data_IF_123025211374
#
_entry.id   IF_123025211374
#
_cell.length_a   1.000
_cell.length_b   1.000
_cell.length_c   1.000
_cell.angle_alpha   90.00
_cell.angle_beta   90.00
_cell.angle_gamma   90.00
#
_symmetry.space_group_name_H-M   'P 1'
#
loop_
_entity.id
_entity.type
_entity.pdbx_description
1 polymer ?
#
# COMPACT_ATOMS: atom_id res chain seq x y z
N UNK A 1 1.30 -2.21 27.57
CA UNK A 1 0.40 -2.93 26.88
C UNK A 1 1.47 -3.19 25.93
N UNK A 2 2.07 -4.15 25.69
CA UNK A 2 2.65 -4.57 24.02
C UNK A 2 1.57 -4.79 22.49
N UNK A 3 1.52 -3.61 21.99
CA UNK A 3 1.20 -3.79 20.77
C UNK A 3 1.30 -5.69 20.07
N UNK A 4 0.41 -6.30 19.71
CA UNK A 4 0.74 -7.38 19.75
C UNK A 4 1.19 -7.56 17.83
N UNK A 5 1.34 -6.45 17.42
CA UNK A 5 1.94 -5.91 15.97
C UNK A 5 3.22 -6.18 16.08
N UNK A 6 3.92 -5.20 16.93
CA UNK A 6 5.30 -4.71 17.14
C UNK A 6 6.08 -5.91 17.51
N UNK A 7 5.01 -6.80 18.24
CA UNK A 7 6.26 -8.18 18.93
C UNK A 7 6.02 -9.00 17.84
N UNK A 8 5.59 -9.41 16.84
CA UNK A 8 4.80 -10.05 15.71
C UNK A 8 6.49 -9.79 14.48
N UNK A 9 6.20 -7.98 14.37
CA UNK A 9 7.33 -7.25 13.31
C UNK A 9 8.82 -8.13 13.61
N UNK A 10 9.22 -7.62 15.23
CA UNK A 10 10.55 -7.76 15.62
C UNK A 10 10.66 -9.13 15.59
N UNK A 11 9.98 -10.22 15.95
CA UNK A 11 10.28 -11.65 15.76
C UNK A 11 10.37 -12.07 14.11
N UNK A 12 9.58 -11.32 13.33
CA UNK A 12 10.16 -11.32 11.32
C UNK A 12 11.59 -10.83 11.25
N UNK A 13 11.53 -9.66 11.86
CA UNK A 13 12.94 -8.71 11.69
C UNK A 13 13.76 -9.48 12.62
N UNK A 14 13.84 -10.27 13.39
CA UNK A 14 15.31 -11.57 14.24
C UNK A 14 15.07 -12.77 13.38
N UNK A 15 14.32 -13.10 12.02
CA UNK A 15 14.39 -14.08 11.68
C UNK A 15 14.72 -13.82 10.28
N UNK A 16 15.22 -12.51 9.87
CA UNK A 16 15.21 -11.57 8.70
C UNK A 16 14.17 -12.09 7.56
N UNK A 17 12.92 -11.96 7.91
CA UNK A 17 11.76 -12.02 7.09
C UNK A 17 11.47 -10.80 6.89
N UNK A 18 11.50 -10.15 5.33
CA UNK A 18 10.87 -8.82 5.33
C UNK A 18 9.52 -8.72 5.16
N UNK A 19 8.84 -7.33 5.43
CA UNK A 19 7.58 -7.78 5.67
C UNK A 19 6.97 -6.52 4.56
N UNK A 20 6.13 -6.95 3.80
CA UNK A 20 5.14 -6.37 3.09
C UNK A 20 3.93 -5.74 3.70
N UNK A 21 3.12 -4.68 3.58
CA UNK A 21 2.43 -4.02 4.19
C UNK A 21 1.45 -3.40 3.15
N UNK A 22 0.24 -4.09 3.02
CA UNK A 22 -1.04 -3.21 1.74
C UNK A 22 -1.89 -2.40 3.14
N UNK A 23 -1.50 -1.11 2.83
CA UNK A 23 -2.25 0.08 3.21
C UNK A 23 -3.53 0.45 2.63
N UNK A 24 -4.58 1.07 2.57
CA UNK A 24 -5.75 1.40 2.09
C UNK A 24 -5.92 2.73 2.70
N UNK A 25 -6.07 3.76 1.86
CA UNK A 25 -6.97 4.54 1.80
C UNK A 25 -8.41 5.20 1.39
N UNK A 26 -9.44 5.88 1.83
CA UNK A 26 -10.76 6.33 1.79
C UNK A 26 -11.87 5.77 2.36
N UNK A 27 -11.31 5.01 3.66
CA UNK A 27 -12.25 4.32 4.26
C UNK A 27 -13.34 6.32 4.97
N UNK A 28 -14.13 5.43 5.83
CA UNK A 28 -15.27 6.47 6.01
C UNK A 28 -14.72 7.89 7.46
N UNK A 29 -13.58 6.98 8.12
CA UNK A 29 -13.00 7.54 9.17
C UNK A 29 -11.76 8.39 8.61
N UNK A 30 -11.35 7.92 7.31
CA UNK A 30 -10.42 9.01 6.90
C UNK A 30 -10.29 10.53 7.02
N UNK A 31 -9.61 11.25 7.48
CA UNK A 31 -9.32 12.52 7.08
C UNK A 31 -8.27 13.21 6.55
N UNK A 32 -8.06 14.14 6.09
CA UNK A 32 -6.89 15.11 5.28
C UNK A 32 -5.65 14.71 5.89
N UNK A 33 -5.66 14.06 7.28
CA UNK A 33 -4.02 13.99 7.82
C UNK A 33 -4.00 12.24 8.04
N UNK A 34 -4.39 11.46 7.06
CA UNK A 34 -4.67 10.02 7.04
C UNK A 34 -3.42 9.64 6.38
N UNK A 35 -2.88 10.15 5.62
CA UNK A 35 -1.55 9.92 4.65
C UNK A 35 -0.57 9.99 5.39
N UNK A 36 -0.16 11.13 6.71
CA UNK A 36 0.82 11.50 6.90
C UNK A 36 0.60 10.54 8.09
N UNK A 37 -0.08 10.09 9.24
CA UNK A 37 -0.58 9.28 9.70
C UNK A 37 -0.07 7.42 9.28
N UNK A 38 -0.26 7.42 8.29
CA UNK A 38 -0.32 6.02 7.62
C UNK A 38 1.22 6.22 7.28
N UNK A 39 1.66 6.68 6.66
CA UNK A 39 3.58 7.14 6.33
C UNK A 39 4.44 6.92 7.74
N UNK A 40 3.93 7.71 8.56
CA UNK A 40 4.50 7.68 9.94
C UNK A 40 4.24 6.18 10.50
N UNK A 41 2.99 5.69 10.22
CA UNK A 41 2.91 4.27 11.02
C UNK A 41 3.91 3.04 10.28
N UNK A 42 4.19 3.65 9.26
CA UNK A 42 4.64 2.48 8.40
C UNK A 42 5.99 2.53 9.05
N UNK A 43 6.85 3.67 8.74
CA UNK A 43 8.08 3.84 9.67
C UNK A 43 8.04 3.03 11.01
N UNK A 44 7.22 3.97 11.87
CA UNK A 44 7.28 3.24 13.49
C UNK A 44 7.11 1.82 13.59
N UNK A 45 6.22 1.12 12.71
CA UNK A 45 6.31 -0.44 12.87
C UNK A 45 7.00 -1.15 12.42
N UNK A 46 8.19 -0.62 11.21
CA UNK A 46 9.14 -1.03 10.20
C UNK A 46 8.67 -2.02 9.55
N UNK A 47 7.53 -1.33 8.94
CA UNK A 47 7.53 -2.17 7.48
C UNK A 47 8.04 -1.67 6.26
N UNK A 48 8.73 -2.94 5.73
CA UNK A 48 10.07 -2.96 4.56
C UNK A 48 9.57 -2.28 3.06
N UNK A 49 8.14 -2.98 2.72
CA UNK A 49 7.79 -2.57 1.37
C UNK A 49 6.43 -2.12 1.66
N UNK A 50 6.07 -1.06 2.14
CA UNK A 50 4.72 -0.52 2.44
C UNK A 50 4.29 -0.34 0.88
N UNK A 51 3.05 -1.15 0.61
CA UNK A 51 2.48 -0.45 -0.77
C UNK A 51 1.13 0.34 -0.46
N UNK A 52 0.57 1.30 -0.82
CA UNK A 52 -0.79 1.98 -0.93
C UNK A 52 -1.86 1.59 -1.66
N UNK A 53 -2.94 1.65 -1.60
CA UNK A 53 -4.20 1.67 -2.19
C UNK A 53 -5.16 2.63 -1.76
N UNK A 54 -6.41 2.42 -2.37
CA UNK A 54 -7.62 3.19 -3.19
C UNK A 54 -9.10 2.35 -2.27
N UNK A 55 -9.50 2.84 -0.98
CA UNK A 55 -10.69 1.89 -1.40
C UNK A 55 -11.64 1.62 -3.15
N UNK A 56 -11.65 0.65 -3.22
CA UNK A 56 -12.82 0.36 -4.43
C UNK A 56 -13.19 -0.37 -4.10
N UNK A 57 -14.84 0.18 -4.22
CA UNK A 57 -15.82 -0.91 -3.75
C UNK A 57 -16.46 -1.46 -5.16
N UNK A 58 -15.63 -3.10 -5.57
CA UNK A 58 -16.42 -3.69 -6.29
C UNK A 58 -17.62 -4.56 -6.61
N UNK A 59 -18.14 -4.44 -7.57
CA UNK A 59 -19.20 -5.31 -7.34
C UNK A 59 -19.95 -6.06 -6.70
N UNK A 60 -20.92 -6.84 -6.27
CA UNK A 60 -21.31 -8.06 -5.54
C UNK A 60 -20.72 -7.92 -3.74
N UNK A 61 -19.93 -6.64 -3.95
CA UNK A 61 -19.41 -6.76 -2.71
C UNK A 61 -20.41 -6.02 -1.51
N UNK A 62 -20.27 -6.12 -0.32
CA UNK A 62 -21.10 -5.84 1.08
C UNK A 62 -21.06 -4.18 0.69
N UNK A 63 -19.34 -3.72 0.64
CA UNK A 63 -19.26 -2.10 0.31
C UNK A 63 -20.01 -1.82 -0.48
N UNK A 64 -19.56 -2.14 -2.00
CA UNK A 64 -20.45 -1.65 -2.97
C UNK A 64 -21.86 -1.64 -3.14
N UNK A 65 -22.84 -2.30 -2.40
CA UNK A 65 -24.04 -2.35 -2.23
C UNK A 65 -24.20 -1.35 -1.17
N UNK A 66 -23.77 -1.27 0.12
CA UNK A 66 -23.67 0.25 1.08
C UNK A 66 -23.41 1.33 0.25
N UNK A 67 -22.05 1.49 -0.91
CA UNK A 67 -22.30 2.51 -0.91
C UNK A 67 -23.02 3.21 -2.29
N UNK A 68 -23.92 2.03 -3.03
CA UNK A 68 -24.82 2.59 -3.93
C UNK A 68 -26.09 2.77 -3.51
N UNK A 69 -26.38 2.24 -1.64
CA UNK A 69 -27.43 2.91 -1.51
C UNK A 69 -27.04 4.33 -0.65
N UNK A 70 -26.22 4.17 -0.14
CA UNK A 70 -26.14 5.30 0.16
C UNK A 70 -25.82 6.45 -0.41
N UNK A 71 -25.93 6.42 -1.74
CA UNK A 71 -25.65 7.27 -3.34
C UNK A 71 -24.54 7.75 -3.34
N UNK A 72 -23.11 6.80 -2.69
CA UNK A 72 -22.12 7.79 -2.46
C UNK A 72 -21.16 7.13 -3.93
N UNK A 73 -21.65 5.94 -5.08
CA UNK A 73 -20.90 5.62 -5.80
C UNK A 73 -21.38 6.69 -7.35
N UNK A 74 -20.08 7.50 -7.18
CA UNK A 74 -20.15 8.47 -8.60
C UNK A 74 -19.86 8.20 -10.30
N UNK A 75 -19.22 6.97 -10.56
CA UNK A 75 -18.52 6.32 -11.51
C UNK A 75 -18.66 4.90 -11.56
N UNK A 76 -19.63 4.54 -12.86
CA UNK A 76 -19.58 3.25 -12.67
C UNK A 76 -18.78 2.16 -13.69
N UNK A 77 -18.22 3.16 -14.65
CA UNK A 77 -17.06 2.56 -15.05
C UNK A 77 -16.33 1.77 -14.91
N UNK A 78 -15.78 0.45 -15.64
CA UNK A 78 -15.24 -0.58 -15.05
C UNK A 78 -13.67 -0.42 -14.95
N UNK A 79 -13.83 0.58 -15.93
CA UNK A 79 -12.34 0.77 -16.43
C UNK A 79 -11.35 1.58 -15.50
N UNK A 80 -12.21 2.03 -14.65
CA UNK A 80 -11.90 2.98 -13.10
C UNK A 80 -11.35 2.17 -12.25
N UNK A 81 -12.07 1.10 -11.70
CA UNK A 81 -11.74 0.13 -10.61
C UNK A 81 -10.40 -0.34 -10.90
N UNK A 82 -9.36 0.31 -10.38
CA UNK A 82 -8.11 0.07 -10.94
C UNK A 82 -6.98 0.29 -9.39
N UNK A 83 -7.91 0.03 -8.16
CA UNK A 83 -7.39 0.35 -6.70
C UNK A 83 -5.97 1.26 -6.44
N UNK A 84 -5.51 1.92 -7.23
CA UNK A 84 -4.60 2.83 -7.48
C UNK A 84 -4.76 4.37 -7.87
N UNK A 85 -6.11 4.36 -8.94
CA UNK A 85 -6.37 5.77 -9.15
C UNK A 85 -5.31 6.77 -9.58
N UNK A 86 -4.44 5.94 -10.24
CA UNK A 86 -3.07 7.31 -10.79
C UNK A 86 -3.51 8.26 -11.77
N UNK A 87 -5.14 7.47 -12.73
CA UNK A 87 -5.29 8.40 -13.83
C UNK A 87 -6.81 8.97 -13.70
N UNK A 88 -7.11 8.19 -13.21
CA UNK A 88 -8.75 8.24 -12.79
C UNK A 88 -9.12 9.00 -11.30
N UNK A 89 -10.13 9.53 -11.19
CA UNK A 89 -10.42 10.12 -9.79
C UNK A 89 -10.81 8.90 -9.05
N UNK A 90 -11.36 8.45 -7.97
CA UNK A 90 -11.69 7.47 -6.82
C UNK A 90 -13.28 7.09 -7.44
N UNK A 91 -13.46 6.36 -7.85
CA UNK A 91 -15.35 5.72 -8.50
C UNK A 91 -16.52 6.12 -7.35
N UNK A 92 -16.07 6.65 -6.12
CA UNK A 92 -16.79 7.01 -5.08
C UNK A 92 -16.87 8.01 -4.41
N UNK A 93 -17.54 8.81 -3.51
CA UNK A 93 -16.94 9.85 -2.79
C UNK A 93 -17.05 9.84 -1.12
N UNK A 94 -15.67 9.47 -0.62
CA UNK A 94 -15.53 9.64 0.74
C UNK A 94 -16.21 10.61 1.27
N UNK A 95 -16.42 10.16 2.80
CA UNK A 95 -17.23 10.99 3.31
C UNK A 95 -16.64 12.72 3.81
N UNK A 96 -15.35 12.45 3.99
CA UNK A 96 -14.81 13.67 5.14
C UNK A 96 -13.35 13.95 3.94
N UNK A 97 -13.15 13.10 3.06
CA UNK A 97 -11.90 13.91 1.91
C UNK A 97 -12.91 13.59 0.38
N UNK A 98 -12.01 14.67 -0.14
CA UNK A 98 -12.69 15.25 -1.89
C UNK A 98 -11.86 14.10 -2.06
N UNK A 99 -12.01 13.90 -3.33
CA UNK A 99 -12.38 12.57 -4.39
C UNK A 99 -10.36 13.13 -4.66
N UNK A 100 -10.77 14.10 -5.09
CA UNK A 100 -9.40 15.28 -5.88
C UNK A 100 -8.37 14.71 -4.68
N UNK A 101 -8.41 15.10 -3.36
CA UNK A 101 -7.80 15.26 -2.41
C UNK A 101 -7.08 13.68 -1.94
N UNK A 102 -8.20 12.54 -1.90
CA UNK A 102 -7.84 11.13 -1.84
C UNK A 102 -7.01 10.90 -2.99
N UNK A 103 -6.98 11.26 -4.45
CA UNK A 103 -6.15 10.61 -5.33
C UNK A 103 -4.72 11.41 -5.12
N UNK A 104 -4.46 13.30 -4.67
CA UNK A 104 -3.69 13.30 -4.60
C UNK A 104 -2.61 12.81 -3.44
N UNK A 105 -3.56 12.73 -2.25
CA UNK A 105 -2.78 12.39 -1.10
C UNK A 105 -1.62 10.73 -1.04
N UNK A 106 -2.92 10.00 -1.90
CA UNK A 106 -2.52 8.56 -2.59
C UNK A 106 -1.06 8.57 -3.46
N UNK A 107 -0.92 9.84 -4.55
CA UNK A 107 0.42 9.92 -5.12
C UNK A 107 1.08 10.36 -4.73
N UNK A 108 1.11 11.16 -3.29
CA UNK A 108 1.84 11.58 -2.74
C UNK A 108 2.41 10.68 -2.00
N UNK A 109 2.01 9.73 -1.37
CA UNK A 109 2.25 8.66 -0.23
C UNK A 109 3.11 7.02 -1.67
N UNK A 110 2.98 7.69 -2.64
CA UNK A 110 3.40 6.54 -3.70
C UNK A 110 4.61 7.18 -4.18
N UNK A 111 5.10 8.49 -3.76
CA UNK A 111 5.81 9.21 -4.35
C UNK A 111 7.36 8.70 -3.79
N UNK A 112 8.60 7.76 -4.11
CA UNK A 112 9.69 7.85 -3.55
C UNK A 112 9.80 9.47 -2.71
N UNK A 113 9.96 9.15 -1.72
CA UNK A 113 10.51 10.19 -0.45
C UNK A 113 11.83 10.28 -0.68
N UNK A 114 12.44 11.60 -1.45
CA UNK A 114 13.49 11.73 -2.59
C UNK A 114 14.91 11.60 -1.41
N UNK A 115 15.14 10.41 -0.96
CA UNK A 115 15.92 10.18 0.01
C UNK A 115 16.88 8.97 -0.27
N UNK A 116 17.67 8.90 -1.82
CA UNK A 116 18.93 7.79 -2.00
C UNK A 116 17.93 6.15 -1.69
N UNK A 117 17.39 6.30 -2.86
CA UNK A 117 16.97 4.99 -3.57
C UNK A 117 17.96 3.97 -4.38
N UNK A 118 18.98 3.51 -3.62
CA UNK A 118 19.78 2.47 -3.67
C UNK A 118 20.14 1.80 -2.77
N UNK A 119 19.95 0.17 -2.98
CA UNK A 119 19.84 -0.96 -1.91
C UNK A 119 18.70 -0.97 -1.04
N UNK A 120 17.55 -1.63 -1.60
CA UNK A 120 17.72 -3.43 -0.86
C UNK A 120 17.19 -4.52 -1.55
N UNK A 121 16.68 -3.76 -3.01
CA UNK A 121 15.74 -4.91 -3.53
C UNK A 121 17.05 -5.24 -5.11
N UNK A 122 18.29 -6.13 -5.00
CA UNK A 122 18.44 -6.39 -6.32
C UNK A 122 18.07 -7.30 -7.05
N UNK A 123 16.53 -6.40 -7.88
CA UNK A 123 15.89 -6.90 -8.75
C UNK A 123 15.19 -5.86 -9.44
N UNK A 124 15.61 -4.54 -9.42
CA UNK A 124 14.79 -3.98 -11.07
C UNK A 124 13.32 -3.26 -10.08
N UNK A 125 12.94 -3.26 -8.97
CA UNK A 125 11.71 -2.40 -8.42
C UNK A 125 12.45 -0.97 -7.61
N UNK A 126 11.80 0.41 -9.17
CA UNK A 126 12.03 1.24 -8.45
C UNK A 126 11.73 1.53 -8.16
N UNK A 127 11.77 2.34 -6.75
CA UNK A 127 10.40 3.52 -5.85
C UNK A 127 10.84 3.53 -4.24
N UNK A 128 11.60 2.99 -4.02
CA UNK A 128 11.65 3.23 -2.28
C UNK A 128 13.44 3.08 -1.81
N UNK A 129 13.25 3.83 -0.97
CA UNK A 129 14.79 4.61 0.03
C UNK A 129 15.83 3.12 0.44
N UNK A 130 16.66 3.44 1.37
CA UNK A 130 17.52 2.87 2.02
C UNK A 130 17.32 1.90 2.77
N UNK A 131 17.81 1.04 3.42
CA UNK A 131 17.51 0.41 4.61
C UNK A 131 17.70 0.94 5.80
N UNK A 132 17.19 0.93 6.72
CA UNK A 132 17.72 1.50 8.25
C UNK A 132 19.21 1.15 8.51
N UNK A 133 19.81 1.37 9.24
CA UNK A 133 21.39 1.21 10.01
C UNK A 133 21.48 0.28 10.32
N UNK A 134 22.58 -1.18 9.99
CA UNK A 134 22.27 -2.27 11.12
C UNK A 134 21.42 -3.36 10.47
N UNK A 135 20.78 -3.26 9.31
CA UNK A 135 20.56 -4.59 8.61
C UNK A 135 21.31 -5.12 7.59
N UNK A 136 21.82 -6.18 7.31
CA UNK A 136 22.35 -6.98 6.62
C UNK A 136 22.10 -6.62 5.28
N UNK A 137 23.00 -5.94 4.17
CA UNK A 137 22.69 -5.75 2.84
C UNK A 137 22.75 -7.09 2.02
N UNK A 138 22.43 -8.14 2.40
CA UNK A 138 22.74 -9.67 2.02
C UNK A 138 21.49 -9.89 1.23
N UNK A 139 21.81 -9.69 0.04
CA UNK A 139 20.96 -10.24 -1.44
C UNK A 139 20.53 -11.49 -0.77
N UNK A 140 18.61 -11.60 -0.33
CA UNK A 140 18.18 -12.56 -0.40
C UNK A 140 18.86 -13.22 -1.76
N UNK A 141 18.91 -14.18 -1.34
CA UNK A 141 19.06 -15.73 -2.56
C UNK A 141 18.13 -15.36 -3.85
N UNK A 142 18.17 -15.01 -4.72
CA UNK A 142 16.99 -14.67 -5.70
C UNK A 142 16.15 -16.73 -5.58
N UNK A 143 15.08 -16.71 -5.01
CA UNK A 143 14.43 -18.00 -5.21
C UNK A 143 14.37 -17.97 -6.62
N UNK A 144 14.98 -19.07 -7.29
CA UNK A 144 15.21 -19.52 -8.71
C UNK A 144 13.26 -19.53 -8.66
N UNK A 145 12.99 -19.06 -9.75
CA UNK A 145 11.41 -19.51 -10.03
C UNK A 145 12.04 -21.14 -10.56
N UNK A 146 10.13 -21.95 -10.11
CA UNK A 146 10.67 -23.32 -11.11
C UNK A 146 10.86 -23.20 -12.36
N UNK A 147 11.53 -24.06 -12.38
CA UNK A 147 12.00 -24.96 -14.08
C UNK A 147 10.45 -24.65 -14.69
N UNK A 148 10.04 -24.02 -15.39
CA UNK A 148 8.66 -23.75 -16.32
C UNK A 148 8.67 -24.80 -17.45
N UNK A 149 9.78 -25.85 -17.67
CA UNK A 149 10.30 -26.50 -19.02
C UNK A 149 9.43 -28.15 -18.47
N UNK A 150 8.03 -27.99 -18.41
CA UNK A 150 7.32 -29.17 -18.67
C UNK A 150 6.15 -29.11 -19.57
N UNK A 151 6.13 -29.94 -20.26
CA UNK A 151 5.20 -30.61 -21.35
C UNK A 151 4.79 -29.79 -22.92
N UNK A 152 5.64 -30.46 -23.82
CA UNK A 152 5.48 -30.78 -25.04
C UNK A 152 4.70 -31.96 -25.19
#
# INVERSE_FOLDING_TARGET
>A
MTNTLDAVIRELHHRKIAIEGNLMFGFDEDDDGVFERIAQFTIDAGIDLPEFYVLTPYPDTELCTRFKRDGRIVDQNWAHYDNTHFHYLPVFQPRNISREALREGYRQAERPSTGDATSCVGNGVRGYGACPPGWPTTSIPAVSKPDTTLSR
#
